data_IF_297587498018
#
_entry.id   IF_297587498018
#
_cell.length_a   1.000
_cell.length_b   1.000
_cell.length_c   1.000
_cell.angle_alpha   90.00
_cell.angle_beta   90.00
_cell.angle_gamma   90.00
#
_symmetry.space_group_name_H-M   'P 1'
#
loop_
_entity.id
_entity.type
_entity.pdbx_description
1 polymer ?
#
# COMPACT_ATOMS: atom_id res chain seq x y z
N UNK A 1 24.53 8.11 11.18
CA UNK A 1 25.68 8.88 10.96
C UNK A 1 24.84 10.72 11.16
N UNK A 2 23.70 10.89 10.15
CA UNK A 2 23.30 11.94 10.37
C UNK A 2 22.75 12.79 11.86
N UNK A 3 21.77 11.87 12.25
CA UNK A 3 21.77 12.05 14.09
C UNK A 3 22.70 12.29 14.30
N UNK A 4 24.10 11.55 14.58
CA UNK A 4 24.84 11.87 15.31
C UNK A 4 25.86 13.44 14.87
N UNK A 5 25.91 13.70 13.96
CA UNK A 5 26.31 14.96 13.48
C UNK A 5 25.35 16.18 14.33
N UNK A 6 23.96 15.79 14.00
CA UNK A 6 22.89 16.94 14.49
C UNK A 6 22.82 16.83 16.23
N UNK A 7 23.74 16.07 16.41
CA UNK A 7 23.85 15.65 18.36
C UNK A 7 22.38 15.20 19.02
N UNK A 8 21.99 14.15 17.94
CA UNK A 8 20.99 13.60 18.60
C UNK A 8 21.60 11.89 18.64
N UNK A 9 20.77 11.61 19.64
CA UNK A 9 21.02 10.06 20.17
C UNK A 9 19.63 9.28 19.80
N UNK A 10 20.16 8.22 18.76
CA UNK A 10 18.83 7.80 18.09
C UNK A 10 19.39 6.06 18.36
N UNK A 11 18.39 5.73 19.22
CA UNK A 11 18.67 4.24 19.35
C UNK A 11 18.42 3.09 18.12
N UNK A 12 19.22 2.12 18.16
CA UNK A 12 19.63 1.28 17.20
C UNK A 12 18.47 0.47 16.92
N UNK A 13 17.48 0.16 17.50
CA UNK A 13 16.59 -0.29 17.54
C UNK A 13 15.69 0.33 16.28
N UNK A 14 15.25 1.51 16.81
CA UNK A 14 14.52 2.40 16.13
C UNK A 14 15.27 2.98 14.41
N UNK A 15 16.64 3.14 14.99
CA UNK A 15 17.13 3.14 13.25
C UNK A 15 16.85 2.12 12.60
N UNK A 16 16.95 0.91 13.05
CA UNK A 16 16.43 -0.13 12.08
C UNK A 16 15.14 -0.21 11.28
N UNK A 17 14.28 -0.25 12.42
CA UNK A 17 12.58 -0.21 12.22
C UNK A 17 12.74 1.03 11.30
N UNK A 18 13.26 2.17 11.27
CA UNK A 18 13.33 3.14 9.98
C UNK A 18 13.26 2.90 8.57
N UNK A 19 15.08 2.23 8.83
CA UNK A 19 15.66 1.85 7.54
C UNK A 19 14.43 0.74 7.31
N UNK A 20 14.19 0.06 7.64
CA UNK A 20 13.32 -0.99 6.97
C UNK A 20 11.57 -0.50 6.42
N UNK A 21 11.37 0.00 7.13
CA UNK A 21 9.91 1.27 7.19
C UNK A 21 10.51 1.75 5.70
N UNK A 22 11.49 2.27 5.42
CA UNK A 22 11.67 3.62 4.52
C UNK A 22 12.20 3.16 3.31
N UNK A 23 11.90 1.54 3.29
CA UNK A 23 12.32 0.72 2.07
C UNK A 23 13.98 1.59 1.31
N UNK A 24 15.24 1.24 2.73
CA UNK A 24 16.42 1.68 2.39
C UNK A 24 16.34 3.00 1.87
N UNK A 25 15.37 3.80 1.40
CA UNK A 25 15.14 5.52 0.73
C UNK A 25 15.71 6.29 2.01
N UNK A 26 17.04 6.86 1.31
CA UNK A 26 17.54 7.65 2.44
C UNK A 26 16.46 8.86 2.70
N UNK A 27 16.38 9.63 1.57
CA UNK A 27 15.59 11.06 2.02
C UNK A 27 14.08 10.66 2.86
N UNK A 28 13.44 9.48 2.63
CA UNK A 28 12.34 8.66 3.56
C UNK A 28 12.82 8.46 4.81
N UNK A 29 13.83 7.83 5.07
CA UNK A 29 14.38 7.73 6.54
C UNK A 29 14.88 9.01 7.18
N UNK A 30 15.15 9.89 6.78
CA UNK A 30 15.42 11.58 7.29
C UNK A 30 14.42 11.81 7.48
N UNK A 31 13.34 11.88 6.73
CA UNK A 31 11.90 12.54 7.00
C UNK A 31 11.11 11.71 7.79
N UNK A 32 11.21 10.62 8.52
CA UNK A 32 10.55 9.28 9.23
C UNK A 32 11.26 9.95 10.48
N UNK A 33 12.62 9.97 10.70
CA UNK A 33 13.15 10.42 11.84
C UNK A 33 13.05 11.62 12.44
N UNK A 34 12.77 12.40 11.12
CA UNK A 34 12.36 13.54 11.86
C UNK A 34 10.97 13.98 12.66
N UNK A 35 10.28 13.36 11.48
CA UNK A 35 8.37 12.90 12.44
C UNK A 35 8.52 11.94 13.90
N UNK A 36 9.61 11.26 14.05
CA UNK A 36 9.74 10.47 15.15
C UNK A 36 10.41 11.41 16.32
N UNK A 37 10.84 12.52 15.75
CA UNK A 37 11.40 13.46 16.85
C UNK A 37 10.76 14.88 17.22
N UNK A 38 9.58 14.67 15.99
CA UNK A 38 8.05 15.80 16.45
C UNK A 38 7.72 15.80 17.72
N UNK A 39 7.27 13.99 17.44
CA UNK A 39 6.47 13.20 18.06
C UNK A 39 6.78 13.13 19.68
N UNK A 40 8.35 12.66 19.84
CA UNK A 40 8.50 12.47 21.17
C UNK A 40 10.32 12.45 21.46
N UNK A 41 10.26 13.16 21.72
CA UNK A 41 12.06 13.49 22.28
C UNK A 41 11.88 13.38 24.16
N UNK A 42 13.20 12.52 24.01
CA UNK A 42 14.13 12.00 23.45
C UNK A 42 13.76 10.33 22.95
N UNK A 43 14.25 9.79 22.34
CA UNK A 43 13.61 9.57 21.32
C UNK A 43 13.78 7.18 22.07
N UNK A 44 12.64 6.94 22.15
CA UNK A 44 12.34 5.27 22.81
C UNK A 44 12.42 4.60 21.55
N UNK A 45 13.18 3.21 22.04
CA UNK A 45 13.48 2.33 21.21
C UNK A 45 12.13 1.03 20.71
N UNK A 46 10.98 1.32 21.62
CA UNK A 46 10.14 1.26 21.03
C UNK A 46 9.05 1.79 20.43
N UNK A 47 9.42 3.74 20.07
CA UNK A 47 8.72 4.58 20.06
C UNK A 47 8.18 3.95 18.16
N UNK A 48 6.84 4.02 18.05
CA UNK A 48 5.99 4.03 16.66
C UNK A 48 6.40 4.73 15.82
N UNK A 49 6.71 4.47 14.70
CA UNK A 49 7.30 5.30 13.35
C UNK A 49 6.12 5.51 12.77
N UNK A 50 5.63 6.92 12.29
CA UNK A 50 5.02 7.53 12.04
C UNK A 50 4.72 6.94 10.06
N UNK A 51 3.61 7.01 9.59
CA UNK A 51 3.60 6.03 8.48
C UNK A 51 2.66 7.53 8.10
N UNK A 52 2.76 8.01 6.96
CA UNK A 52 1.70 9.05 6.13
C UNK A 52 0.24 8.47 6.32
N UNK A 53 -0.25 9.41 6.74
CA UNK A 53 -1.69 9.07 6.67
C UNK A 53 -2.15 8.42 4.98
N UNK A 54 -1.99 9.10 4.38
CA UNK A 54 -2.48 8.47 2.76
C UNK A 54 -1.91 6.62 2.57
N UNK A 55 -0.44 6.62 3.26
CA UNK A 55 -0.23 4.93 2.83
C UNK A 55 -1.28 4.25 3.91
N UNK A 56 -1.65 4.65 5.43
CA UNK A 56 -2.81 4.34 5.83
C UNK A 56 -4.31 3.85 5.45
N UNK A 57 -4.93 4.93 4.61
CA UNK A 57 -6.08 5.10 4.11
C UNK A 57 -5.85 3.59 2.94
N UNK A 58 -4.62 3.41 2.33
CA UNK A 58 -4.32 2.80 1.18
C UNK A 58 -4.42 1.55 1.78
N UNK A 59 -4.10 1.48 2.58
CA UNK A 59 -3.74 0.11 3.40
C UNK A 59 -5.22 -0.94 3.80
N UNK A 60 -6.06 0.35 4.35
CA UNK A 60 -7.35 0.28 4.90
C UNK A 60 -8.28 -0.21 3.51
N UNK A 61 -7.85 0.54 2.01
CA UNK A 61 -8.49 0.46 1.07
C UNK A 61 -8.25 -1.03 0.27
N UNK A 62 -7.21 -1.58 0.41
CA UNK A 62 -7.03 -2.52 0.13
C UNK A 62 -7.71 -3.97 1.13
N UNK A 63 -7.80 -3.95 2.57
CA UNK A 63 -8.53 -4.27 3.12
C UNK A 63 -9.90 -4.52 3.07
N UNK A 64 -10.54 -3.25 2.64
CA UNK A 64 -11.90 -3.75 2.33
C UNK A 64 -12.38 -4.25 1.11
N UNK A 65 -11.40 -4.36 0.03
CA UNK A 65 -11.30 -5.19 -1.21
C UNK A 65 -10.70 -6.54 -0.98
N UNK A 66 -10.39 -7.18 -0.36
CA UNK A 66 -10.27 -8.32 0.46
C UNK A 66 -11.64 -8.61 1.14
N UNK A 67 -12.39 -7.94 2.03
CA UNK A 67 -13.08 -8.37 3.03
C UNK A 67 -14.49 -9.27 1.97
N UNK A 68 -14.69 -7.98 1.21
CA UNK A 68 -15.97 -8.18 0.10
C UNK A 68 -15.78 -7.86 -1.38
N UNK A 69 -16.15 -8.68 -2.36
CA UNK A 69 -15.74 -8.50 -3.69
C UNK A 69 -17.48 -8.60 -4.24
N UNK A 70 -18.02 -7.43 -4.31
CA UNK A 70 -19.60 -6.94 -4.43
C UNK A 70 -19.30 -5.79 -5.53
N UNK A 71 -19.88 -5.41 -6.22
CA UNK A 71 -20.34 -4.11 -7.20
C UNK A 71 -20.26 -3.03 -5.93
N UNK A 72 -20.92 -2.72 -4.84
CA UNK A 72 -21.30 -2.16 -4.12
C UNK A 72 -19.91 -1.72 -3.34
N UNK A 73 -19.43 -2.86 -2.78
CA UNK A 73 -17.81 -2.65 -2.54
C UNK A 73 -16.56 -1.92 -3.29
N UNK A 74 -17.08 -2.29 -4.65
CA UNK A 74 -16.20 -1.05 -6.15
C UNK A 74 -16.64 -0.01 -6.02
N UNK A 75 -17.79 0.45 -5.80
CA UNK A 75 -17.98 1.74 -5.92
C UNK A 75 -17.78 2.41 -5.03
N UNK A 76 -17.89 2.10 -3.57
CA UNK A 76 -16.89 2.52 -1.97
C UNK A 76 -15.29 2.56 -2.39
N UNK A 77 -14.89 1.71 -3.16
CA UNK A 77 -13.40 1.53 -3.17
C UNK A 77 -12.89 2.60 -4.30
N UNK A 78 -14.05 2.79 -5.49
CA UNK A 78 -14.00 4.39 -6.48
C UNK A 78 -13.65 5.35 -5.49
N UNK A 79 -14.73 5.97 -4.68
CA UNK A 79 -14.85 7.22 -3.96
C UNK A 79 -13.57 7.41 -3.11
N UNK A 80 -12.74 6.40 -2.43
CA UNK A 80 -11.65 6.16 -1.46
C UNK A 80 -10.24 6.63 -2.49
N UNK A 81 -10.37 6.12 -3.58
CA UNK A 81 -9.29 6.07 -4.90
C UNK A 81 -9.78 8.11 -5.32
N UNK A 82 -10.54 8.00 -5.66
CA UNK A 82 -11.07 9.33 -5.90
C UNK A 82 -9.96 10.96 -4.76
N UNK A 83 -10.59 10.25 -3.30
CA UNK A 83 -9.97 10.83 -2.42
C UNK A 83 -8.34 11.54 -2.32
N UNK A 84 -7.58 9.63 -2.71
CA UNK A 84 -6.44 9.70 -2.60
C UNK A 84 -5.90 10.55 -3.97
N UNK A 85 -6.59 10.55 -4.98
CA UNK A 85 -6.61 11.15 -6.50
C UNK A 85 -6.53 12.90 -6.23
N UNK A 86 -8.04 13.12 -5.27
CA UNK A 86 -7.98 14.95 -4.81
C UNK A 86 -6.84 15.36 -3.97
N UNK A 87 -6.04 14.13 -3.00
CA UNK A 87 -4.94 14.97 -2.36
C UNK A 87 -3.52 14.69 -2.86
N UNK A 88 -3.72 14.81 -4.70
CA UNK A 88 -2.74 14.70 -5.25
C UNK A 88 -1.52 13.52 -5.07
N UNK A 89 -2.20 12.36 -4.69
CA UNK A 89 -1.32 11.44 -4.59
C UNK A 89 -1.36 10.54 -6.36
N UNK A 90 0.51 10.41 -6.54
CA UNK A 90 0.60 10.02 -8.27
C UNK A 90 -0.46 8.53 -8.10
N UNK A 91 -1.06 8.87 -9.17
CA UNK A 91 -1.65 7.22 -9.59
C UNK A 91 -0.61 6.01 -9.82
N UNK A 92 0.51 6.10 -10.46
CA UNK A 92 1.27 4.90 -10.34
C UNK A 92 1.68 4.62 -8.36
N UNK A 93 2.04 5.50 -8.18
CA UNK A 93 2.14 5.63 -6.24
C UNK A 93 1.01 4.46 -5.57
N UNK A 94 -0.64 4.96 -6.38
CA UNK A 94 -1.86 4.36 -5.69
C UNK A 94 -1.78 3.15 -5.59
N UNK A 95 -1.43 2.91 -7.25
CA UNK A 95 -1.56 1.47 -7.92
C UNK A 95 -0.56 0.61 -7.43
N UNK A 96 1.21 0.85 -7.45
CA UNK A 96 1.76 -0.27 -6.65
C UNK A 96 1.51 -0.35 -5.72
N UNK A 97 1.13 0.83 -4.41
CA UNK A 97 0.61 0.47 -3.04
C UNK A 97 -0.43 -0.22 -2.85
N UNK A 98 -1.54 -0.63 -4.10
CA UNK A 98 -2.49 -1.40 -3.48
C UNK A 98 -2.60 -2.62 -3.67
N UNK A 99 -1.15 -2.78 -5.60
CA UNK A 99 -1.28 -4.67 -5.57
C UNK A 99 0.02 -4.46 -4.45
N UNK A 100 0.99 -4.28 -4.14
CA UNK A 100 1.49 -4.84 -2.53
C UNK A 100 0.63 -4.81 -1.79
N UNK A 101 -0.29 -4.21 -1.46
CA UNK A 101 -1.14 -4.98 -0.05
C UNK A 101 -2.26 -5.73 -0.59
N UNK A 102 -2.73 -5.85 -1.79
CA UNK A 102 -3.53 -7.14 -2.34
C UNK A 102 -2.71 -8.17 -2.32
N UNK A 103 -1.38 -8.22 -2.94
CA UNK A 103 -0.65 -9.73 -3.07
C UNK A 103 -0.08 -10.23 -1.95
N UNK A 104 -0.13 -9.68 -0.32
CA UNK A 104 -0.04 -9.44 0.86
C UNK A 104 -1.13 -11.21 1.00
N UNK A 105 -2.27 -10.73 0.88
CA UNK A 105 -3.47 -11.46 0.83
C UNK A 105 -3.53 -13.14 -0.18
N UNK A 106 -2.47 -12.96 -1.16
CA UNK A 106 -3.13 -13.90 -2.13
C UNK A 106 -1.27 -15.53 -2.42
N UNK A 107 -2.01 -16.21 -2.30
CA UNK A 107 -0.71 -17.54 -2.70
C UNK A 107 0.21 -17.47 -3.82
N UNK A 108 0.73 -18.44 -3.40
CA UNK A 108 1.90 -18.92 -4.50
C UNK A 108 1.01 -18.33 -6.45
N UNK A 109 0.01 -19.20 -6.92
CA UNK A 109 -0.39 -19.43 -7.94
C UNK A 109 -1.27 -17.83 -8.05
N UNK A 110 -1.89 -17.60 -7.28
CA UNK A 110 -2.73 -16.35 -7.17
C UNK A 110 -1.72 -15.00 -7.05
N UNK A 111 -0.75 -15.02 -6.62
CA UNK A 111 0.23 -14.04 -7.05
C UNK A 111 0.54 -13.88 -8.16
N UNK A 112 0.94 -14.89 -8.72
CA UNK A 112 1.54 -14.71 -10.35
C UNK A 112 0.87 -14.23 -11.43
N UNK A 113 -0.64 -14.51 -10.96
CA UNK A 113 -1.99 -13.98 -12.08
C UNK A 113 -2.37 -12.78 -11.84
N UNK A 114 -2.34 -12.17 -9.77
CA UNK A 114 -2.43 -10.84 -9.93
C UNK A 114 -1.58 -9.95 -10.27
N UNK A 115 0.00 -10.29 -10.28
CA UNK A 115 0.92 -9.60 -10.72
C UNK A 115 1.25 -9.16 -12.44
N UNK A 116 0.55 -10.46 -13.04
CA UNK A 116 0.68 -10.51 -14.44
C UNK A 116 -1.11 -8.81 -14.72
N UNK A 117 -1.85 -9.51 -14.10
CA UNK A 117 -2.61 -8.14 -14.40
C UNK A 117 -2.57 -6.75 -14.13
N UNK A 118 -1.57 -7.19 -12.98
CA UNK A 118 -1.71 -5.34 -12.65
C UNK A 118 -0.42 -4.97 -13.42
N UNK A 119 0.15 -5.57 -14.35
CA UNK A 119 1.25 -5.18 -14.97
C UNK A 119 0.21 -4.62 -16.13
N UNK A 120 -0.74 -5.52 -16.62
CA UNK A 120 -1.45 -5.11 -18.01
C UNK A 120 -2.08 -3.86 -17.71
N UNK A 121 -2.71 -3.49 -16.26
CA UNK A 121 -3.57 -2.48 -15.97
C UNK A 121 -2.37 -1.26 -16.07
N UNK A 122 -1.54 -1.35 -15.21
CA UNK A 122 -0.25 -0.12 -14.92
C UNK A 122 0.46 0.12 -16.56
N UNK A 123 0.37 -0.95 -17.66
CA UNK A 123 0.47 -0.55 -19.01
C UNK A 123 -0.35 0.65 -19.39
N UNK A 124 -1.38 0.35 -19.50
CA UNK A 124 -2.34 0.86 -19.85
C UNK A 124 -2.87 2.29 -19.30
N UNK A 125 -2.70 2.49 -18.02
CA UNK A 125 -2.70 3.41 -17.16
C UNK A 125 -1.39 4.76 -17.78
N UNK A 126 -0.46 3.99 -17.99
CA UNK A 126 0.64 4.94 -18.88
C UNK A 126 0.28 5.37 -20.15
N UNK A 127 -0.84 4.67 -20.79
CA UNK A 127 -0.68 5.08 -22.19
C UNK A 127 -2.42 5.74 -21.88
N UNK A 128 -2.96 5.60 -20.86
CA UNK A 128 -4.41 6.44 -21.10
C UNK A 128 -4.64 7.61 -20.19
N UNK A 129 -5.44 8.13 -20.67
CA UNK A 129 -5.43 9.96 -20.23
C UNK A 129 -6.45 10.30 -18.72
N UNK A 130 -7.30 8.98 -18.40
CA UNK A 130 -8.02 9.19 -16.78
C UNK A 130 -7.58 7.76 -15.98
N UNK A 131 -6.34 8.27 -15.22
CA UNK A 131 -5.95 6.96 -14.26
C UNK A 131 -7.07 6.27 -13.59
N UNK A 132 -8.33 7.17 -13.09
CA UNK A 132 -9.13 6.23 -11.95
C UNK A 132 -10.05 4.92 -12.96
N UNK A 133 -10.26 4.94 -14.31
CA UNK A 133 -10.96 3.76 -14.85
C UNK A 133 -9.53 2.42 -15.07
N UNK A 134 -8.14 2.78 -15.54
CA UNK A 134 -7.06 2.14 -15.07
C UNK A 134 -6.95 1.46 -13.63
N UNK A 135 -7.47 2.25 -12.77
CA UNK A 135 -6.98 1.51 -11.51
C UNK A 135 -8.69 1.11 -10.80
N UNK A 136 -9.64 1.38 -11.25
CA UNK A 136 -10.70 0.35 -10.96
C UNK A 136 -11.26 -0.72 -11.71
N UNK A 137 -11.12 -0.65 -13.08
CA UNK A 137 -10.55 -2.08 -14.11
C UNK A 137 -9.40 -2.90 -13.39
N UNK A 138 -8.65 -2.80 -12.51
CA UNK A 138 -7.41 -3.24 -12.53
C UNK A 138 -8.20 -4.09 -10.75
N UNK A 139 -8.98 -3.44 -9.87
CA UNK A 139 -9.43 -4.11 -8.74
C UNK A 139 -10.64 -4.77 -8.98
N UNK A 140 -11.53 -4.42 -10.03
CA UNK A 140 -12.51 -5.14 -10.28
C UNK A 140 -12.53 -6.10 -11.00
N UNK A 141 -11.27 -6.69 -11.49
CA UNK A 141 -10.61 -7.87 -11.93
C UNK A 141 -9.76 -8.64 -10.97
N UNK A 142 -8.94 -7.68 -10.34
CA UNK A 142 -8.87 -8.68 -8.79
C UNK A 142 -10.05 -9.40 -8.16
N UNK A 143 -10.92 -8.38 -8.07
CA UNK A 143 -12.07 -8.88 -6.98
C UNK A 143 -12.40 -10.14 -8.01
N UNK A 144 -12.65 -9.97 -8.92
CA UNK A 144 -13.27 -11.47 -9.97
C UNK A 144 -12.63 -12.89 -9.24
N UNK A 145 -11.44 -12.26 -9.60
CA UNK A 145 -10.27 -13.15 -9.65
C UNK A 145 -10.19 -14.09 -8.43
N UNK A 146 -10.00 -13.26 -7.29
CA UNK A 146 -10.09 -13.37 -5.64
C UNK A 146 -11.27 -13.99 -5.42
N UNK A 147 -12.37 -13.93 -5.82
CA UNK A 147 -13.48 -14.20 -5.27
C UNK A 147 -14.22 -15.66 -5.92
N UNK A 148 -13.45 -16.12 -7.41
CA UNK A 148 -12.91 -17.48 -7.78
C UNK A 148 -12.17 -18.30 -6.88
N UNK A 149 -11.24 -17.72 -6.74
CA UNK A 149 -10.39 -18.50 -5.82
C UNK A 149 -10.83 -18.86 -4.36
N UNK A 150 -11.67 -18.04 -3.73
CA UNK A 150 -12.14 -18.51 -2.80
C UNK A 150 -13.51 -19.69 -2.74
N UNK A 151 -14.20 -19.17 -3.79
CA UNK A 151 -14.93 -20.51 -4.14
C UNK A 151 -14.33 -21.79 -4.55
N UNK A 152 -13.23 -21.73 -5.34
CA UNK A 152 -12.37 -23.06 -5.42
C UNK A 152 -12.18 -23.87 -4.08
N UNK A 153 -11.14 -22.72 -3.41
CA UNK A 153 -10.66 -23.16 -2.30
C UNK A 153 -11.89 -23.87 -1.31
N UNK A 154 -13.06 -23.17 -1.34
CA UNK A 154 -13.84 -24.04 -0.18
C UNK A 154 -14.69 -25.02 -0.61
N UNK A 155 -14.98 -25.01 -2.24
CA UNK A 155 -15.25 -26.37 -2.82
C UNK A 155 -14.32 -27.79 -2.83
N UNK A 156 -12.79 -26.98 -2.45
CA UNK A 156 -11.48 -28.21 -2.24
C UNK A 156 -11.80 -28.67 -0.98
N UNK A 157 -12.76 -28.26 -0.05
CA UNK A 157 -12.71 -28.44 1.87
C UNK A 157 -14.04 -29.39 1.99
N UNK A 158 -14.70 -29.38 0.88
CA UNK A 158 -15.71 -30.32 1.19
C UNK A 158 -15.83 -31.82 -0.05
#
# INVERSE_FOLDING_TARGET
>A
SVCKKEGLSLPLELAKKIAEKSNRNLRRALLMCEACKVQQYPFSAQQEICVPDWETFLQGTAAKIVEEQSPNRLLEVRERIYELLTHCIPPEVIFKGLLKELVRNCDGELKCEVTRLAAYHEHRLNLGSKAIYHIEAFIASFMAIYKKFLEESMSAMF
#
